data_IF_097331360168
#
_entry.id   IF_097331360168
#
_cell.length_a   1.000
_cell.length_b   1.000
_cell.length_c   1.000
_cell.angle_alpha   90.00
_cell.angle_beta   90.00
_cell.angle_gamma   90.00
#
_symmetry.space_group_name_H-M   'P 1'
#
loop_
_entity.id
_entity.type
_entity.pdbx_description
1 polymer ?
#
# COMPACT_ATOMS: atom_id res chain seq x y z
N UNK A 1 16.62 25.75 -3.41
CA UNK A 1 16.60 24.42 -2.31
C UNK A 1 15.39 24.30 -1.74
N UNK A 2 14.76 23.03 -2.38
CA UNK A 2 13.58 22.42 -1.65
C UNK A 2 13.70 21.91 -0.41
N UNK A 3 12.70 21.92 0.43
CA UNK A 3 12.70 21.44 1.72
C UNK A 3 12.15 19.95 1.36
N UNK A 4 13.59 18.42 2.45
CA UNK A 4 12.91 17.14 1.76
C UNK A 4 11.50 16.95 2.39
N UNK A 5 10.73 17.86 3.65
CA UNK A 5 9.26 17.45 3.63
C UNK A 5 8.41 17.64 2.96
N UNK A 6 8.67 18.26 1.89
CA UNK A 6 7.61 18.50 0.39
C UNK A 6 7.78 17.30 -0.54
N UNK A 7 8.89 16.60 -0.46
CA UNK A 7 9.36 15.41 -1.39
C UNK A 7 8.53 14.76 -1.49
N UNK A 8 7.79 13.83 -2.06
CA UNK A 8 6.81 12.76 -1.76
C UNK A 8 7.98 11.95 -1.41
N UNK A 9 7.19 10.57 -0.99
CA UNK A 9 7.79 9.40 -0.37
C UNK A 9 8.72 8.57 -1.11
N UNK A 10 8.36 8.69 -2.72
CA UNK A 10 8.97 8.27 -3.90
C UNK A 10 10.48 9.02 -4.10
N UNK A 11 9.87 10.46 -4.12
CA UNK A 11 11.22 11.57 -4.08
C UNK A 11 12.31 11.29 -2.92
N UNK A 12 11.96 11.29 -1.68
CA UNK A 12 12.38 10.94 -0.49
C UNK A 12 13.58 9.60 -0.58
N UNK A 13 12.90 8.38 -1.02
CA UNK A 13 13.70 7.50 -1.49
C UNK A 13 14.68 7.49 -2.51
N UNK A 14 14.87 8.29 -3.86
CA UNK A 14 15.53 8.74 -4.65
C UNK A 14 16.69 9.44 -4.22
N UNK A 15 16.10 10.41 -3.04
CA UNK A 15 17.25 11.44 -2.33
C UNK A 15 18.00 10.23 -1.41
N UNK A 16 17.74 9.29 -1.17
CA UNK A 16 18.45 8.48 -0.25
C UNK A 16 19.32 7.64 -1.08
N UNK A 17 18.89 7.33 -2.37
CA UNK A 17 19.94 6.41 -3.07
C UNK A 17 20.81 7.29 -3.74
N UNK A 18 20.61 8.75 -3.95
CA UNK A 18 22.19 9.57 -4.67
C UNK A 18 22.56 9.76 -3.42
N UNK A 19 22.33 10.26 -2.05
CA UNK A 19 22.92 10.27 -1.35
C UNK A 19 24.32 9.21 -0.40
N UNK A 20 23.57 7.95 -1.07
CA UNK A 20 24.65 6.61 -0.99
C UNK A 20 25.42 6.51 -2.14
N UNK A 21 24.86 7.27 -3.27
CA UNK A 21 26.24 7.27 -4.52
C UNK A 21 27.35 8.51 -4.10
N UNK A 22 27.16 9.05 -3.91
CA UNK A 22 27.75 10.03 -3.36
C UNK A 22 29.02 9.86 -2.67
N UNK A 23 28.71 8.49 -2.09
CA UNK A 23 30.67 8.34 -1.50
C UNK A 23 30.95 6.99 -2.57
N UNK A 24 31.16 7.06 -3.55
CA UNK A 24 31.10 5.87 -4.78
C UNK A 24 31.34 4.26 -4.11
N UNK A 25 30.50 4.07 -3.44
CA UNK A 25 30.60 2.56 -2.93
C UNK A 25 31.08 1.39 -3.73
N UNK A 26 31.94 0.69 -3.14
CA UNK A 26 32.31 -0.95 -3.89
C UNK A 26 31.05 -1.42 -3.85
N UNK A 27 30.56 -1.54 -2.55
CA UNK A 27 29.21 -2.12 -2.88
C UNK A 27 27.97 -1.87 -1.96
N UNK A 28 27.07 -1.60 -2.56
CA UNK A 28 25.60 -0.62 -2.72
C UNK A 28 24.51 -2.09 -1.99
N UNK A 29 23.74 -1.67 -1.11
CA UNK A 29 22.91 -2.18 0.15
C UNK A 29 21.45 -1.50 -0.13
N UNK A 30 20.64 -2.26 -0.97
CA UNK A 30 19.11 -1.66 -1.15
C UNK A 30 18.00 -2.42 -0.94
N UNK A 31 17.53 -2.14 -0.10
CA UNK A 31 16.31 -2.44 0.94
C UNK A 31 14.95 -2.37 0.50
N UNK A 32 14.21 -3.01 0.01
CA UNK A 32 13.25 -2.77 -0.72
C UNK A 32 12.82 -1.44 -0.99
N UNK A 33 14.04 -0.90 -1.85
CA UNK A 33 13.68 0.35 -2.68
C UNK A 33 12.78 0.59 -3.62
N UNK A 34 12.19 -0.13 -4.23
CA UNK A 34 10.94 0.32 -4.57
C UNK A 34 9.48 -0.19 -4.59
N UNK A 35 9.30 -0.15 -3.08
CA UNK A 35 8.46 -0.37 -2.46
C UNK A 35 7.03 1.05 -2.24
N UNK A 36 8.01 2.16 -2.71
CA UNK A 36 7.15 3.86 -2.44
C UNK A 36 7.61 4.51 -3.90
N UNK A 37 7.97 3.75 -4.95
CA UNK A 37 8.42 4.15 -6.36
C UNK A 37 7.09 3.93 -7.22
N UNK A 38 6.87 4.54 -8.13
CA UNK A 38 6.06 5.09 -8.77
C UNK A 38 6.53 3.58 -10.30
N UNK A 39 5.93 3.54 -11.03
CA UNK A 39 6.53 2.37 -12.20
C UNK A 39 7.42 3.36 -12.96
N UNK A 40 7.35 4.25 -13.27
CA UNK A 40 8.47 4.79 -14.21
C UNK A 40 9.97 5.24 -13.35
N UNK A 41 9.33 5.63 -11.91
CA UNK A 41 10.97 5.95 -10.99
C UNK A 41 11.28 4.38 -10.94
N UNK A 42 10.93 3.37 -10.55
CA UNK A 42 10.98 2.10 -10.54
C UNK A 42 12.27 1.83 -11.88
N UNK A 43 11.66 2.18 -13.04
CA UNK A 43 12.64 1.80 -14.04
C UNK A 43 13.89 2.93 -14.40
N UNK A 44 13.57 4.10 -13.42
CA UNK A 44 15.32 4.89 -13.47
C UNK A 44 16.05 4.57 -12.40
N UNK A 45 15.81 3.24 -11.49
CA UNK A 45 16.19 3.17 -10.44
C UNK A 45 16.78 1.71 -11.23
N UNK A 46 16.17 1.42 -11.91
CA UNK A 46 16.67 -0.08 -12.94
C UNK A 46 17.99 0.43 -13.77
N UNK A 47 17.76 1.35 -14.15
CA UNK A 47 18.89 1.89 -14.91
C UNK A 47 20.26 1.81 -14.45
N UNK A 48 19.80 2.77 -12.85
CA UNK A 48 20.85 3.40 -12.30
C UNK A 48 21.71 2.04 -11.80
N UNK A 49 20.93 0.52 -11.03
CA UNK A 49 21.25 -0.32 -10.72
C UNK A 49 22.32 -0.87 -12.00
N UNK A 50 21.90 -0.47 -12.98
CA UNK A 50 22.58 -1.72 -14.22
C UNK A 50 23.70 -0.45 -14.51
N UNK A 51 23.86 0.78 -14.54
CA UNK A 51 25.15 1.60 -14.49
C UNK A 51 26.22 1.11 -13.49
N UNK A 52 25.74 1.38 -12.43
CA UNK A 52 26.55 0.79 -11.48
C UNK A 52 27.54 -0.31 -11.49
N UNK A 53 26.42 -1.43 -12.01
CA UNK A 53 27.07 -2.61 -12.02
C UNK A 53 28.17 -2.96 -13.20
N UNK A 54 27.86 -1.89 -13.73
CA UNK A 54 29.09 -1.70 -15.44
C UNK A 54 29.97 -1.35 -14.93
N UNK A 55 30.03 -0.01 -13.79
CA UNK A 55 30.91 0.14 -13.37
C UNK A 55 31.71 -0.37 -12.12
N UNK A 56 30.93 -1.41 -12.39
CA UNK A 56 32.08 -2.44 -11.11
C UNK A 56 31.45 -2.40 -10.13
N UNK A 57 30.75 -1.65 -9.58
CA UNK A 57 29.79 -1.60 -8.10
C UNK A 57 28.90 -2.87 -8.03
N UNK A 58 29.45 -3.79 -6.89
CA UNK A 58 28.58 -5.05 -6.23
C UNK A 58 27.07 -4.36 -5.96
N UNK A 59 26.45 -5.06 -6.30
CA UNK A 59 24.41 -4.65 -5.41
C UNK A 59 23.96 -5.64 -4.52
N UNK A 60 24.23 -5.92 -3.42
CA UNK A 60 22.89 -6.48 -2.48
C UNK A 60 22.00 -6.03 -2.37
N UNK A 61 20.76 -6.44 -3.64
CA UNK A 61 19.42 -6.26 -3.56
C UNK A 61 18.21 -7.07 -3.08
N UNK A 62 17.83 -6.35 -2.01
CA UNK A 62 16.72 -7.20 -0.89
C UNK A 62 15.40 -6.76 -1.55
N UNK A 63 14.27 -7.53 -2.28
CA UNK A 63 13.54 -8.09 -2.39
C UNK A 63 12.33 -8.88 -2.46
N UNK A 64 11.42 -8.76 -2.51
CA UNK A 64 10.33 -9.78 -2.67
C UNK A 64 9.44 -9.87 -3.82
N UNK A 65 9.47 -9.11 -4.93
CA UNK A 65 8.60 -8.69 -5.66
C UNK A 65 9.95 -9.52 -6.79
N UNK A 66 9.16 -10.71 -7.63
CA UNK A 66 9.38 -11.53 -8.58
C UNK A 66 9.92 -10.76 -9.83
N UNK A 67 9.39 -9.85 -10.18
CA UNK A 67 9.84 -9.20 -11.20
C UNK A 67 10.89 -8.52 -11.03
N UNK A 68 11.45 -7.75 -9.93
CA UNK A 68 12.56 -7.35 -9.77
C UNK A 68 13.98 -8.16 -9.77
N UNK A 69 13.58 -9.59 -9.22
CA UNK A 69 14.17 -10.53 -9.29
C UNK A 69 14.66 -11.22 -10.58
N UNK A 70 13.88 -11.23 -11.34
CA UNK A 70 14.08 -11.84 -12.84
C UNK A 70 14.74 -10.39 -13.66
N UNK A 71 14.84 -9.21 -13.51
CA UNK A 71 15.19 -8.37 -14.50
C UNK A 71 16.49 -7.88 -13.65
N UNK A 72 17.19 -8.11 -12.60
CA UNK A 72 18.42 -7.04 -12.32
C UNK A 72 19.10 -8.18 -11.81
N UNK A 73 18.75 -9.38 -11.50
CA UNK A 73 19.93 -10.07 -10.55
C UNK A 73 20.41 -10.77 -11.30
N UNK A 74 21.50 -11.59 -11.00
CA UNK A 74 22.51 -12.08 -11.49
C UNK A 74 22.45 -13.77 -10.39
N UNK A 75 22.11 -13.30 -9.19
CA UNK A 75 22.22 -15.04 -8.32
C UNK A 75 20.57 -14.17 -7.38
N UNK A 76 20.39 -14.94 -6.88
CA UNK A 76 18.96 -15.12 -5.74
C UNK A 76 19.22 -15.99 -4.56
N UNK A 77 19.82 -15.49 -3.36
CA UNK A 77 19.47 -16.06 -2.15
C UNK A 77 18.42 -15.89 -1.49
N UNK A 78 17.92 -16.86 -1.14
CA UNK A 78 16.24 -16.98 -0.42
C UNK A 78 16.66 -17.43 0.75
N UNK A 79 15.99 -16.34 1.46
CA UNK A 79 15.89 -16.31 3.06
C UNK A 79 14.81 -16.74 3.36
N UNK A 80 14.44 -17.20 4.61
CA UNK A 80 13.08 -17.56 5.34
C UNK A 80 13.91 -17.71 6.69
N UNK A 81 13.08 -17.43 7.81
CA UNK A 81 13.26 -17.63 8.95
C UNK A 81 14.52 -17.31 9.55
N UNK A 82 15.14 -16.38 9.10
CA UNK A 82 16.97 -16.03 9.41
C UNK A 82 17.76 -17.19 9.12
N UNK A 83 17.14 -18.18 8.18
CA UNK A 83 17.95 -19.72 7.25
C UNK A 83 18.05 -19.44 6.21
N UNK A 84 19.37 -19.27 5.22
CA UNK A 84 19.47 -19.50 4.10
C UNK A 84 18.26 -21.26 3.76
N UNK A 85 17.68 -20.93 2.48
CA UNK A 85 16.81 -22.16 1.90
C UNK A 85 17.34 -23.03 0.78
N UNK A 86 17.51 -21.70 -0.70
CA UNK A 86 18.47 -21.99 -1.09
C UNK A 86 19.15 -20.77 -1.86
N UNK A 87 19.63 -20.89 -3.39
CA UNK A 87 20.38 -20.21 -4.13
C UNK A 87 20.55 -20.71 -5.32
N UNK A 88 19.96 -19.46 -6.14
CA UNK A 88 19.89 -20.01 -7.66
C UNK A 88 21.05 -19.03 -8.52
N UNK A 89 21.41 -19.65 -9.50
CA UNK A 89 21.99 -18.95 -10.26
C UNK A 89 21.40 -18.15 -11.62
N UNK A 90 21.37 -16.53 -12.43
CA UNK A 90 20.27 -16.60 -13.17
C UNK A 90 19.98 -17.39 -14.25
N UNK A 91 20.54 -18.20 -14.67
CA UNK A 91 20.46 -19.35 -15.44
C UNK A 91 19.62 -20.35 -15.42
N UNK A 92 19.80 -20.85 -13.89
CA UNK A 92 18.73 -21.64 -13.45
C UNK A 92 17.24 -21.27 -12.79
N UNK A 93 17.03 -20.14 -13.12
CA UNK A 93 15.80 -18.94 -12.73
C UNK A 93 14.29 -19.87 -12.80
N UNK A 94 13.93 -20.57 -11.97
CA UNK A 94 12.47 -21.04 -11.54
C UNK A 94 11.79 -20.24 -11.27
N UNK A 95 10.72 -19.84 -11.55
CA UNK A 95 9.80 -18.49 -11.01
C UNK A 95 8.98 -19.41 -9.75
N UNK A 96 8.69 -20.85 -10.31
CA UNK A 96 7.67 -21.50 -9.27
C UNK A 96 8.88 -21.93 -8.09
N UNK A 97 9.84 -22.49 -7.51
CA UNK A 97 10.45 -23.05 -6.62
C UNK A 97 11.17 -22.19 -6.14
N UNK A 98 11.42 -20.59 -6.74
CA UNK A 98 11.77 -19.57 -5.99
C UNK A 98 10.86 -19.13 -5.14
N UNK A 99 9.42 -18.63 -5.48
CA UNK A 99 8.03 -18.75 -4.88
C UNK A 99 7.93 -19.63 -4.00
N UNK A 100 8.13 -21.06 -4.07
CA UNK A 100 7.96 -22.10 -2.99
C UNK A 100 8.65 -22.16 -1.78
N UNK A 101 10.34 -21.79 -2.18
CA UNK A 101 11.27 -21.62 -1.13
C UNK A 101 10.86 -20.66 -0.42
N UNK A 102 10.63 -19.30 -1.03
CA UNK A 102 10.52 -17.92 -0.33
C UNK A 102 8.99 -18.25 0.94
N UNK A 103 7.97 -18.70 0.04
CA UNK A 103 6.81 -18.76 1.12
C UNK A 103 6.50 -19.79 2.49
N UNK A 104 7.56 -20.80 1.43
CA UNK A 104 7.04 -22.32 2.48
C UNK A 104 6.39 -23.42 2.44
N UNK A 105 5.35 -22.95 1.13
CA UNK A 105 4.37 -23.95 0.68
C UNK A 105 4.38 -24.15 -0.92
N UNK A 106 3.75 -24.69 -2.08
CA UNK A 106 3.48 -24.65 -3.26
C UNK A 106 2.34 -24.09 -3.42
N UNK A 107 2.61 -23.61 -4.79
CA UNK A 107 1.87 -22.22 -5.14
C UNK A 107 0.56 -23.04 -5.76
N UNK A 108 -0.04 -23.91 -5.57
CA UNK A 108 -1.68 -24.81 -5.76
C UNK A 108 -2.25 -24.05 -4.56
N UNK A 109 -1.34 -23.78 -3.28
CA UNK A 109 -2.98 -23.64 -2.34
C UNK A 109 -2.33 -22.05 -1.54
N UNK A 110 -1.72 -21.17 -3.07
CA UNK A 110 -1.64 -19.94 -2.72
C UNK A 110 -3.40 -18.86 -2.85
N UNK A 111 -4.11 -19.67 -4.06
CA UNK A 111 -5.63 -18.90 -4.30
C UNK A 111 -6.17 -19.93 -4.22
N UNK A 112 -6.99 -19.85 -2.56
CA UNK A 112 -8.07 -20.66 -1.93
C UNK A 112 -9.19 -20.20 -2.83
N UNK A 113 -9.83 -21.63 -3.84
CA UNK A 113 -11.33 -21.59 -4.36
C UNK A 113 -12.02 -20.27 -3.37
N UNK A 114 -12.93 -19.73 -4.03
CA UNK A 114 -14.11 -18.70 -3.27
C UNK A 114 -15.41 -19.47 -3.58
N UNK A 115 -15.97 -19.80 -2.35
CA UNK A 115 -17.37 -20.41 -2.14
C UNK A 115 -18.41 -19.03 -1.47
N UNK A 116 -18.17 -18.10 -1.90
CA UNK A 116 -19.14 -16.99 -1.67
C UNK A 116 -19.87 -16.76 -2.59
N UNK A 117 -20.97 -16.88 -1.83
CA UNK A 117 -22.06 -16.32 -3.13
C UNK A 117 -22.37 -14.53 -2.79
N UNK A 118 -22.13 -13.71 -3.87
CA UNK A 118 -22.57 -12.75 -4.18
C UNK A 118 -24.26 -12.02 -3.87
N UNK A 119 -24.20 -11.61 -2.98
CA UNK A 119 -25.57 -11.02 -2.49
C UNK A 119 -26.12 -9.86 -3.24
N UNK A 120 -27.03 -9.09 -2.20
CA UNK A 120 -27.21 -7.82 -2.62
C UNK A 120 -26.95 -6.55 -2.22
N UNK A 121 -26.93 -5.51 -3.22
CA UNK A 121 -26.14 -4.22 -3.03
C UNK A 121 -26.05 -4.08 -1.50
N UNK A 122 -25.22 -3.89 -1.03
CA UNK A 122 -24.91 -3.27 0.34
C UNK A 122 -24.36 -1.71 0.57
N UNK A 123 -23.87 -1.25 -0.38
CA UNK A 123 -23.33 -0.25 -0.59
C UNK A 123 -23.18 0.60 -2.02
N UNK A 124 -23.34 1.77 -2.01
CA UNK A 124 -23.05 2.55 -3.17
C UNK A 124 -22.28 3.92 -3.46
N UNK A 125 -21.59 4.44 -4.37
CA UNK A 125 -21.44 5.69 -4.28
C UNK A 125 -21.88 6.12 -5.77
N UNK A 126 -21.99 7.48 -5.99
CA UNK A 126 -22.89 8.40 -7.19
C UNK A 126 -22.38 9.41 -7.48
N UNK A 127 -21.60 9.45 -8.41
CA UNK A 127 -20.87 11.04 -8.57
C UNK A 127 -19.88 11.90 -7.24
N UNK A 128 -18.94 10.50 -6.78
CA UNK A 128 -18.47 11.32 -5.88
C UNK A 128 -17.09 12.03 -6.01
N UNK A 129 -17.20 13.63 -6.20
CA UNK A 129 -16.43 14.44 -6.21
C UNK A 129 -15.66 15.29 -5.13
N UNK A 130 -14.56 15.24 -5.17
CA UNK A 130 -13.41 15.82 -3.45
C UNK A 130 -12.66 16.75 -4.44
N UNK A 131 -12.66 17.97 -3.66
CA UNK A 131 -11.65 19.18 -4.32
C UNK A 131 -10.21 18.92 -3.48
N UNK A 132 -9.51 19.49 -4.19
CA UNK A 132 -7.86 19.02 -3.90
C UNK A 132 -7.52 19.92 -2.53
N UNK A 133 -7.30 19.81 -1.18
CA UNK A 133 -6.82 20.28 -0.15
C UNK A 133 -6.17 21.93 -0.61
N UNK A 134 -5.42 21.60 -1.18
CA UNK A 134 -4.27 22.97 -1.78
C UNK A 134 -4.22 23.62 -2.69
N UNK A 135 -4.63 23.13 -3.89
CA UNK A 135 -4.62 23.74 -4.84
C UNK A 135 -6.40 24.28 -5.07
N UNK A 136 -6.75 25.23 -5.17
CA UNK A 136 -7.74 25.69 -5.53
C UNK A 136 -9.01 25.40 -6.96
N UNK A 137 -9.78 25.07 -7.01
CA UNK A 137 -10.59 25.07 -8.42
C UNK A 137 -9.72 23.50 -9.15
N UNK A 138 -9.39 22.51 -8.32
CA UNK A 138 -8.89 21.44 -8.96
C UNK A 138 -9.61 20.14 -8.41
N UNK A 139 -10.28 19.47 -8.47
CA UNK A 139 -11.01 18.18 -8.01
C UNK A 139 -9.94 17.12 -7.99
N UNK A 140 -9.62 16.57 -6.97
CA UNK A 140 -8.62 15.78 -6.61
C UNK A 140 -9.42 14.07 -6.96
N UNK A 141 -10.62 13.94 -6.80
CA UNK A 141 -11.58 13.07 -6.84
C UNK A 141 -12.70 13.12 -7.98
N UNK A 142 -13.11 13.54 -9.24
CA UNK A 142 -14.31 13.71 -10.11
C UNK A 142 -14.95 12.76 -10.47
N UNK A 143 -16.35 12.75 -10.54
CA UNK A 143 -17.38 12.11 -10.78
C UNK A 143 -17.17 10.31 -10.80
N UNK A 144 -16.92 10.13 -9.17
CA UNK A 144 -16.64 8.41 -9.37
C UNK A 144 -17.36 7.54 -8.56
N UNK A 145 -18.25 6.64 -9.41
CA UNK A 145 -19.36 6.12 -9.14
C UNK A 145 -18.85 4.30 -9.00
N UNK A 146 -19.23 3.50 -8.31
CA UNK A 146 -19.33 2.23 -7.57
C UNK A 146 -20.31 1.69 -6.73
N UNK A 147 -20.86 0.23 -7.05
CA UNK A 147 -21.51 -0.35 -6.13
C UNK A 147 -20.74 -1.47 -5.02
N UNK A 148 -20.83 -2.14 -4.12
CA UNK A 148 -20.70 -3.17 -3.37
C UNK A 148 -21.67 -3.89 -3.04
N UNK A 149 -21.32 -5.10 -3.37
CA UNK A 149 -21.97 -6.52 -2.85
C UNK A 149 -22.21 -7.09 -1.43
N UNK A 150 -23.34 -7.69 -0.81
CA UNK A 150 -22.73 -8.68 0.40
C UNK A 150 -21.85 -9.72 -0.11
N UNK A 151 -21.19 -9.72 0.45
CA UNK A 151 -19.94 -10.92 0.11
C UNK A 151 -18.72 -10.88 -0.50
N UNK A 152 -19.23 -9.86 -1.45
CA UNK A 152 -17.96 -9.18 -2.37
C UNK A 152 -16.64 -8.31 -1.52
N UNK A 153 -15.81 -8.98 -2.65
CA UNK A 153 -14.43 -8.00 -2.14
C UNK A 153 -14.32 -7.32 -3.62
N UNK A 154 -14.50 -6.06 -3.29
CA UNK A 154 -14.23 -4.85 -5.03
C UNK A 154 -12.82 -4.55 -4.41
N UNK A 155 -11.87 -4.73 -5.64
CA UNK A 155 -10.82 -4.42 -6.26
C UNK A 155 -11.01 -2.76 -6.78
N UNK A 156 -10.19 -1.65 -6.13
CA UNK A 156 -9.93 -0.58 -6.87
C UNK A 156 -8.55 -0.42 -7.13
N UNK A 157 -8.34 -0.28 -8.72
CA UNK A 157 -6.36 -0.70 -9.25
C UNK A 157 -6.25 0.76 -9.84
N UNK A 158 -5.36 0.59 -10.08
CA UNK A 158 -4.88 2.63 -10.35
C UNK A 158 -3.61 2.65 -10.18
N UNK A 159 -2.76 3.19 -10.71
CA UNK A 159 -1.43 3.44 -10.53
C UNK A 159 -1.72 4.27 -9.43
N UNK A 160 0.17 4.65 -8.52
CA UNK A 160 0.19 6.19 -7.84
C UNK A 160 -0.20 7.67 -8.06
N UNK A 161 -1.22 7.50 -7.27
CA UNK A 161 -1.60 9.45 -7.71
C UNK A 161 -2.92 8.89 -8.30
N UNK A 162 -3.58 7.84 -8.40
CA UNK A 162 -4.91 7.62 -9.30
C UNK A 162 -5.92 7.99 -8.34
N UNK A 163 -5.92 8.35 -7.06
CA UNK A 163 -7.12 9.16 -6.12
C UNK A 163 -7.92 7.36 -5.33
N UNK A 164 -7.02 6.42 -5.28
CA UNK A 164 -7.78 5.68 -5.11
C UNK A 164 -7.87 5.60 -3.40
N UNK A 165 -6.48 5.81 -2.34
CA UNK A 165 -6.97 6.34 -0.95
C UNK A 165 -7.44 7.00 -0.94
N UNK A 166 -7.76 8.02 -1.94
CA UNK A 166 -8.38 9.32 -2.01
C UNK A 166 -9.94 9.62 -1.36
N UNK A 167 -10.34 8.62 -2.45
CA UNK A 167 -11.89 7.64 -2.39
C UNK A 167 -11.92 6.80 -1.27
N UNK A 168 -11.32 6.17 -0.93
CA UNK A 168 -11.38 5.76 0.82
C UNK A 168 -11.21 6.49 1.91
N UNK A 169 -10.37 7.57 2.19
CA UNK A 169 -10.73 8.78 3.25
C UNK A 169 -11.74 9.47 2.77
N UNK A 170 -12.65 9.77 1.55
CA UNK A 170 -13.86 10.97 1.88
C UNK A 170 -14.71 9.45 1.93
N UNK A 171 -15.12 8.64 1.67
CA UNK A 171 -15.99 7.62 1.93
C UNK A 171 -16.02 7.81 3.44
N UNK A 172 -14.45 7.57 4.08
CA UNK A 172 -14.20 7.04 5.84
C UNK A 172 -14.72 8.40 6.42
N UNK A 173 -15.13 9.72 5.70
CA UNK A 173 -15.09 10.95 6.85
C UNK A 173 -14.09 12.07 6.62
N UNK A 174 -12.88 11.55 6.06
CA UNK A 174 -11.67 12.17 6.61
C UNK A 174 -11.14 13.53 5.66
N UNK A 175 -12.06 13.11 4.48
CA UNK A 175 -12.12 14.49 3.46
C UNK A 175 -13.31 15.13 3.55
N UNK A 176 -13.86 16.04 3.13
CA UNK A 176 -15.02 16.89 2.68
C UNK A 176 -15.26 16.46 1.23
N UNK A 177 -16.32 15.95 1.05
CA UNK A 177 -17.12 15.52 -0.36
C UNK A 177 -17.71 17.41 -0.88
N UNK A 178 -17.35 16.98 -1.78
CA UNK A 178 -17.75 18.50 -2.43
C UNK A 178 -19.30 18.13 -3.71
N UNK A 179 -19.26 16.66 -3.76
CA UNK A 179 -20.95 16.55 -4.74
C UNK A 179 -20.78 15.00 -4.84
N UNK A 180 -21.79 14.50 -5.37
CA UNK A 180 -21.90 12.85 -4.65
C UNK A 180 -22.79 12.52 -3.68
N UNK A 181 -23.45 11.02 -3.85
CA UNK A 181 -24.33 10.38 -2.47
C UNK A 181 -23.73 9.44 -2.28
N UNK A 182 -23.48 9.12 -1.65
CA UNK A 182 -23.68 7.74 -0.60
C UNK A 182 -24.42 6.99 -0.12
N UNK A 183 -25.10 5.29 -0.40
CA UNK A 183 -25.88 4.66 -0.51
C UNK A 183 -25.40 3.15 0.52
N UNK A 184 -25.79 3.21 1.61
CA UNK A 184 -26.06 2.21 2.56
C UNK A 184 -27.00 1.10 2.61
N UNK A 185 -27.14 0.21 2.33
CA UNK A 185 -28.45 -0.97 1.90
C UNK A 185 -29.58 0.00 1.46
N UNK A 186 -29.22 0.49 0.59
CA UNK A 186 -30.04 1.15 -0.41
C UNK A 186 -30.91 3.26 0.06
N UNK A 187 -30.19 3.18 1.63
CA UNK A 187 -30.40 4.24 1.81
C UNK A 187 -29.50 5.12 1.98
N UNK A 188 -29.91 6.41 1.28
CA UNK A 188 -28.98 7.57 1.44
C UNK A 188 -27.92 8.25 2.86
N UNK A 189 -26.89 8.08 2.68
CA UNK A 189 -26.36 8.53 3.88
C UNK A 189 -25.30 9.53 3.74
N UNK A 190 -25.14 10.30 4.97
CA UNK A 190 -24.13 11.71 5.23
C UNK A 190 -23.16 11.28 6.06
N UNK A 191 -21.69 11.27 5.62
CA UNK A 191 -20.60 11.03 6.23
C UNK A 191 -19.75 12.36 6.41
N UNK A 192 -19.68 12.70 7.17
CA UNK A 192 -19.02 14.20 8.06
C UNK A 192 -17.59 14.17 8.50
N UNK A 193 -17.44 13.47 9.29
CA UNK A 193 -16.18 12.81 9.86
C UNK A 193 -16.48 10.91 10.36
N UNK A 194 -15.02 10.42 10.87
CA UNK A 194 -14.88 9.44 11.17
C UNK A 194 -16.00 8.57 11.89
N UNK A 195 -16.78 9.29 12.90
CA UNK A 195 -17.49 8.84 14.25
C UNK A 195 -18.48 8.54 13.37
N UNK A 196 -19.37 8.94 12.23
CA UNK A 196 -20.29 8.86 11.56
C UNK A 196 -19.86 7.65 10.69
N UNK A 197 -18.84 7.16 10.24
CA UNK A 197 -18.62 6.39 9.26
C UNK A 197 -18.74 5.20 10.13
N UNK A 198 -18.29 5.03 10.98
CA UNK A 198 -18.31 3.81 12.27
C UNK A 198 -19.07 4.01 12.57
N UNK A 199 -20.31 4.64 13.16
CA UNK A 199 -21.75 4.35 13.63
C UNK A 199 -22.42 3.88 12.07
N UNK A 200 -22.16 4.22 11.02
CA UNK A 200 -23.16 3.20 9.90
C UNK A 200 -22.27 1.70 9.58
N UNK A 201 -21.20 1.50 10.10
CA UNK A 201 -20.36 0.15 10.06
C UNK A 201 -19.67 0.48 9.23
N UNK A 202 -19.10 1.37 8.45
CA UNK A 202 -17.78 1.76 7.79
C UNK A 202 -16.48 1.16 8.57
N UNK A 203 -15.91 0.90 8.09
CA UNK A 203 -14.21 0.90 9.13
C UNK A 203 -12.98 1.24 7.44
N UNK A 204 -11.87 1.42 8.40
CA UNK A 204 -10.90 1.62 7.17
C UNK A 204 -9.53 0.80 7.95
N UNK A 205 -9.08 0.55 7.24
CA UNK A 205 -7.66 0.13 7.77
C UNK A 205 -6.59 1.08 6.42
N UNK A 206 -6.12 1.76 7.09
CA UNK A 206 -5.00 2.78 6.92
C UNK A 206 -3.49 2.27 5.49
N UNK A 207 -3.04 2.98 4.66
CA UNK A 207 -2.15 2.71 4.46
C UNK A 207 -0.61 2.96 5.30
N UNK A 208 -0.82 4.16 5.51
CA UNK A 208 0.02 5.58 6.54
C UNK A 208 -0.71 5.00 8.22
N UNK A 209 0.27 3.62 8.56
CA UNK A 209 -0.36 3.27 9.83
C UNK A 209 0.43 3.89 11.00
N UNK A 210 1.58 4.92 10.87
CA UNK A 210 2.09 5.24 11.66
C UNK A 210 1.31 7.17 12.41
N UNK A 211 1.00 7.62 10.80
CA UNK A 211 -0.33 8.79 10.97
C UNK A 211 -1.62 8.34 11.33
N UNK A 212 -2.12 7.31 10.85
CA UNK A 212 -3.62 7.03 11.38
C UNK A 212 -3.51 6.03 12.05
N UNK A 213 -2.85 5.28 11.63
CA UNK A 213 -3.65 3.70 11.39
C UNK A 213 -2.96 3.14 13.88
N UNK A 214 -1.97 3.52 14.01
CA UNK A 214 -1.46 3.09 15.47
C UNK A 214 -1.27 3.73 16.50
N UNK A 215 -0.93 3.93 17.71
CA UNK A 215 -0.49 4.85 18.38
C UNK A 215 0.79 3.89 18.85
N UNK A 216 2.05 4.06 18.66
CA UNK A 216 3.01 3.43 18.79
C UNK A 216 3.95 3.64 20.37
N UNK A 217 2.93 4.86 21.12
CA UNK A 217 3.41 4.65 21.95
C UNK A 217 2.92 3.86 23.27
N UNK A 218 1.39 2.92 22.69
CA UNK A 218 0.78 2.37 23.27
C UNK A 218 0.78 0.93 22.99
N UNK A 219 0.61 0.08 24.17
CA UNK A 219 0.47 -1.58 24.18
C UNK A 219 -0.81 -2.04 23.12
N UNK A 220 -0.59 -3.27 22.72
CA UNK A 220 -1.49 -3.73 21.71
C UNK A 220 -3.26 -3.75 22.06
N UNK A 221 -3.44 -4.15 23.29
CA UNK A 221 -4.87 -4.27 23.77
C UNK A 221 -5.27 -2.60 23.67
N UNK A 222 -4.86 -1.74 24.20
CA UNK A 222 -5.07 -0.20 23.67
C UNK A 222 -5.23 0.17 22.42
N UNK A 223 -4.68 -0.43 21.58
CA UNK A 223 -4.76 0.20 20.05
C UNK A 223 -5.84 -0.62 19.72
N UNK A 224 -6.23 -1.93 19.89
CA UNK A 224 -7.49 -2.83 19.70
C UNK A 224 -8.44 -1.96 19.92
N UNK A 225 -8.73 -0.98 21.29
CA UNK A 225 -10.28 -1.08 21.57
C UNK A 225 -10.26 0.62 21.66
N UNK A 226 -9.88 1.16 20.87
CA UNK A 226 -9.57 3.19 21.05
C UNK A 226 -10.68 2.91 20.31
N UNK A 227 -10.91 2.28 18.95
CA UNK A 227 -11.99 2.78 18.33
C UNK A 227 -13.05 1.72 18.55
N UNK A 228 -13.54 1.19 19.68
CA UNK A 228 -14.76 0.82 20.25
C UNK A 228 -14.54 0.76 21.40
N UNK A 229 -14.48 2.30 22.25
CA UNK A 229 -14.13 1.75 24.09
C UNK A 229 -15.36 1.38 24.51
N UNK A 230 -16.46 1.45 24.17
CA UNK A 230 -17.97 1.18 24.50
C UNK A 230 -18.49 0.01 25.50
N UNK A 231 -17.58 -1.38 24.63
CA UNK A 231 -17.67 -2.93 24.84
C UNK A 231 -17.30 -2.24 26.57
N UNK A 232 -16.09 -1.74 26.34
CA UNK A 232 -14.41 -2.09 28.00
C UNK A 232 -15.01 -0.92 28.60
N UNK A 233 -15.69 -0.12 28.82
CA UNK A 233 -15.99 1.02 29.50
C UNK A 233 -16.79 0.99 30.38
N UNK A 234 -17.01 1.35 31.54
CA UNK A 234 -18.06 1.21 32.52
C UNK A 234 -18.19 2.47 33.42
N UNK A 235 -19.27 3.12 33.39
CA UNK A 235 -20.00 4.72 33.49
C UNK A 235 -18.93 5.47 32.94
N UNK A 236 -18.88 5.45 31.24
CA UNK A 236 -17.49 6.44 30.91
C UNK A 236 -16.20 6.28 31.62
N UNK A 237 -15.69 5.52 32.48
CA UNK A 237 -14.57 5.16 32.47
C UNK A 237 -13.74 3.77 32.29
N UNK A 238 -12.51 3.73 31.45
CA UNK A 238 -11.87 2.66 30.32
C UNK A 238 -10.91 2.39 31.33
#
# INVERSE_FOLDING_TARGET
KADVRKLSVGQQQMLMIARALATKPKVLILDEPTTSLSGSDVKRLFEVVRNLKENGTSIIFVTHKMEEILELTDRVTILRDGRNISTFEKKDYDTGKIIADMIGREISEMYPERHNEIGDEVFRIEGLTVEHPYIANRDLIHDVSFCVHAGEVLGLGGLVGAGRSEVCTAIYGMMPIKSGKIFLNGKEIHIRNTEEAVRHGISMVSEDRKRYGLNFSWDIGKNIVISNLKPVSKWNFV
#
